data_IF_148907651073
#
_entry.id   IF_148907651073
#
_cell.length_a   1.000
_cell.length_b   1.000
_cell.length_c   1.000
_cell.angle_alpha   90.00
_cell.angle_beta   90.00
_cell.angle_gamma   90.00
#
_symmetry.space_group_name_H-M   'P 1'
#
loop_
_entity.id
_entity.type
_entity.pdbx_description
1 polymer ?
#
# COMPACT_ATOMS: atom_id res chain seq x y z
N UNK A 1 -9.87 63.97 77.44
CA UNK A 1 -9.35 62.90 76.99
C UNK A 1 -10.14 61.90 76.46
N UNK A 2 -10.13 62.47 74.87
CA UNK A 2 -10.69 61.20 73.87
C UNK A 2 -9.80 60.29 73.44
N UNK A 3 -10.74 59.23 73.18
CA UNK A 3 -9.88 58.26 72.42
C UNK A 3 -10.26 58.07 70.91
N UNK A 4 -9.60 57.90 69.83
CA UNK A 4 -10.19 57.33 68.81
C UNK A 4 -9.69 56.14 68.30
N UNK A 5 -10.74 55.21 67.75
CA UNK A 5 -10.24 53.86 67.40
C UNK A 5 -9.44 54.27 66.24
N UNK A 6 -8.44 53.32 65.66
CA UNK A 6 -7.97 53.15 64.39
C UNK A 6 -9.06 52.20 63.39
N UNK A 7 -9.30 52.33 62.49
CA UNK A 7 -10.07 51.54 62.07
C UNK A 7 -8.46 50.96 60.80
N UNK A 8 -8.37 49.33 60.90
CA UNK A 8 -7.29 48.72 60.06
C UNK A 8 -7.65 48.50 58.85
N UNK A 9 -7.63 48.97 57.76
CA UNK A 9 -7.70 48.56 56.23
C UNK A 9 -7.29 47.17 56.25
N UNK A 10 -7.93 46.25 56.01
CA UNK A 10 -7.78 44.55 55.30
C UNK A 10 -7.85 44.66 53.86
N UNK A 11 -6.65 45.19 53.17
CA UNK A 11 -6.93 44.87 51.51
C UNK A 11 -6.06 43.51 50.87
N UNK A 12 -7.56 42.85 51.10
CA UNK A 12 -7.71 41.85 49.96
C UNK A 12 -7.30 41.73 48.72
N UNK A 13 -6.01 41.29 48.68
CA UNK A 13 -5.69 40.79 47.05
C UNK A 13 -6.08 39.72 46.61
N UNK A 14 -7.16 40.16 45.57
CA UNK A 14 -7.48 38.63 44.91
C UNK A 14 -6.71 38.71 44.03
N UNK A 15 -6.09 37.00 44.47
CA UNK A 15 -5.27 36.90 42.97
C UNK A 15 -6.14 35.94 41.85
N UNK A 16 -6.49 37.47 40.78
CA UNK A 16 -6.98 36.85 39.47
C UNK A 16 -5.85 35.95 38.87
N UNK A 17 -6.13 34.70 38.71
CA UNK A 17 -5.29 33.83 37.66
C UNK A 17 -5.34 34.02 36.76
N UNK A 18 -4.90 34.55 35.51
CA UNK A 18 -4.84 34.70 34.55
C UNK A 18 -4.63 33.66 33.77
N UNK A 19 -5.71 32.18 33.73
CA UNK A 19 -5.40 31.58 32.70
C UNK A 19 -4.76 32.17 31.42
N UNK A 20 -3.66 32.08 30.94
CA UNK A 20 -3.49 32.05 29.47
C UNK A 20 -4.53 31.30 29.02
N UNK A 21 -5.57 31.55 27.91
CA UNK A 21 -6.15 30.87 26.76
C UNK A 21 -5.64 30.75 26.05
N UNK A 22 -4.94 29.34 26.41
CA UNK A 22 -3.58 28.33 25.67
C UNK A 22 -4.40 27.79 24.03
N UNK A 23 -4.10 28.68 23.34
CA UNK A 23 -4.72 28.84 21.97
C UNK A 23 -4.46 26.93 21.62
N UNK A 24 -5.67 26.32 21.19
CA UNK A 24 -5.65 24.95 20.31
C UNK A 24 -4.68 24.93 19.71
N UNK A 25 -3.51 23.81 19.68
CA UNK A 25 -3.29 23.93 18.56
C UNK A 25 -4.06 22.55 17.26
N UNK A 26 -3.71 23.20 15.91
CA UNK A 26 -5.09 22.42 14.65
C UNK A 26 -3.61 21.97 14.32
N UNK A 27 -3.93 20.46 13.99
CA UNK A 27 -3.05 19.68 13.16
C UNK A 27 -4.04 18.99 12.21
N UNK A 28 -3.73 19.36 10.50
CA UNK A 28 -4.44 18.81 9.39
C UNK A 28 -4.01 17.72 9.07
N UNK A 29 -4.80 16.78 8.92
CA UNK A 29 -4.73 15.63 8.84
C UNK A 29 -5.05 14.70 6.87
N UNK A 30 -4.34 14.22 6.36
CA UNK A 30 -4.97 13.87 5.34
C UNK A 30 -4.84 12.37 4.90
N UNK A 31 -5.89 11.20 5.67
CA UNK A 31 -5.98 10.05 5.21
C UNK A 31 -6.34 9.60 3.85
N UNK A 32 -6.17 8.69 3.48
CA UNK A 32 -6.67 7.95 1.91
C UNK A 32 -8.11 8.05 1.51
N UNK A 33 -8.93 8.28 0.38
CA UNK A 33 -10.23 8.35 0.10
C UNK A 33 -11.15 6.92 0.44
N UNK A 34 -10.71 5.99 0.93
CA UNK A 34 -11.71 4.68 0.72
C UNK A 34 -11.94 4.76 1.97
N UNK A 35 -13.39 4.38 1.81
CA UNK A 35 -14.61 4.81 2.75
C UNK A 35 -13.97 3.54 4.51
N UNK A 36 -13.39 2.62 4.07
CA UNK A 36 -12.75 1.77 5.12
C UNK A 36 -12.06 2.79 5.65
N UNK A 37 -11.05 3.10 5.56
CA UNK A 37 -9.66 4.32 5.66
C UNK A 37 -10.23 4.89 6.14
N UNK A 38 -11.47 6.09 5.74
CA UNK A 38 -12.30 7.63 6.27
C UNK A 38 -12.45 6.95 7.46
N UNK A 39 -13.25 5.44 7.73
CA UNK A 39 -13.58 5.28 9.05
C UNK A 39 -13.15 5.22 10.21
N UNK A 40 -11.68 4.22 9.46
CA UNK A 40 -10.22 4.10 10.82
C UNK A 40 -9.67 5.24 11.24
N UNK A 41 -9.56 6.55 9.92
CA UNK A 41 -9.60 7.88 10.48
C UNK A 41 -9.98 8.42 11.21
N UNK A 42 -11.60 8.44 11.03
CA UNK A 42 -12.59 9.32 11.96
C UNK A 42 -12.54 8.42 13.22
N UNK A 43 -12.33 7.30 13.35
CA UNK A 43 -11.85 6.56 15.01
C UNK A 43 -11.04 6.95 15.87
N UNK A 44 -10.06 7.28 14.70
CA UNK A 44 -8.66 7.50 15.87
C UNK A 44 -8.91 9.38 15.76
N UNK A 45 -9.22 9.71 15.00
CA UNK A 45 -9.27 11.11 14.96
C UNK A 45 -10.06 11.66 16.10
N UNK A 46 -11.00 11.06 16.29
CA UNK A 46 -12.19 11.18 17.61
C UNK A 46 -11.66 10.52 18.89
N UNK A 47 -11.33 10.08 18.96
CA UNK A 47 -10.30 9.36 20.22
C UNK A 47 -9.18 10.13 20.68
N UNK A 48 -8.31 10.62 19.81
CA UNK A 48 -7.70 11.83 19.48
C UNK A 48 -7.82 12.58 19.99
N UNK A 49 -8.64 13.86 19.64
CA UNK A 49 -9.09 14.74 20.27
C UNK A 49 -9.76 14.88 21.19
N UNK A 50 -10.45 14.02 21.74
CA UNK A 50 -11.46 13.20 23.35
C UNK A 50 -10.04 13.42 24.39
N UNK A 51 -9.07 12.92 23.97
CA UNK A 51 -7.55 12.97 25.04
C UNK A 51 -6.73 13.88 24.88
N UNK A 52 -6.23 14.46 23.68
CA UNK A 52 -5.95 15.68 23.71
C UNK A 52 -6.79 17.31 23.28
N UNK A 53 -7.28 17.11 24.18
CA UNK A 53 -8.26 18.94 24.08
C UNK A 53 -7.31 20.12 23.91
N UNK A 54 -6.29 20.15 23.81
CA UNK A 54 -4.80 21.46 23.14
C UNK A 54 -4.60 21.00 22.42
N UNK A 55 -4.47 19.69 21.60
CA UNK A 55 -4.00 19.43 20.25
C UNK A 55 -5.13 18.89 19.52
N UNK A 56 -6.16 19.79 18.25
CA UNK A 56 -6.85 19.40 17.47
C UNK A 56 -6.43 18.69 16.16
N UNK A 57 -6.76 17.47 16.24
CA UNK A 57 -6.27 16.86 14.75
C UNK A 57 -8.07 17.38 13.96
N UNK A 58 -7.50 17.99 12.21
CA UNK A 58 -8.71 18.12 11.44
C UNK A 58 -8.28 17.07 10.42
N UNK A 59 -9.31 15.87 10.02
CA UNK A 59 -9.35 15.19 9.52
C UNK A 59 -9.88 15.69 7.76
N UNK A 60 -9.16 15.50 6.69
CA UNK A 60 -9.81 15.55 5.34
C UNK A 60 -9.33 14.98 4.16
N UNK A 61 -10.07 13.54 4.04
CA UNK A 61 -9.79 12.60 3.16
C UNK A 61 -8.93 13.42 1.96
N UNK A 62 -8.06 12.46 1.12
CA UNK A 62 -7.71 12.55 -0.37
C UNK A 62 -9.34 12.88 -1.16
N UNK A 63 -9.00 13.56 -1.99
CA UNK A 63 -9.69 13.31 -3.30
C UNK A 63 -9.93 11.50 -3.88
N UNK A 64 -11.30 11.24 -3.93
CA UNK A 64 -11.63 10.29 -4.62
C UNK A 64 -11.62 10.25 -6.42
N UNK A 65 -11.16 9.26 -7.11
CA UNK A 65 -10.92 9.32 -8.13
C UNK A 65 -10.25 10.29 -9.17
N UNK A 66 -8.86 10.51 -7.96
CA UNK A 66 -7.81 11.01 -9.04
C UNK A 66 -6.69 10.30 -8.07
N UNK A 67 -5.05 10.15 -8.78
CA UNK A 67 -4.23 10.20 -8.16
C UNK A 67 -3.67 10.63 -7.03
N UNK A 68 -3.35 9.62 -5.95
CA UNK A 68 -3.28 10.27 -4.48
C UNK A 68 -1.53 11.16 -4.86
N UNK A 69 -0.71 10.95 -5.77
CA UNK A 69 0.39 11.64 -5.36
C UNK A 69 0.44 12.78 -6.49
N UNK A 70 -0.84 13.07 -7.45
CA UNK A 70 -0.74 13.94 -8.56
C UNK A 70 -1.29 15.02 -7.20
N UNK A 71 -2.11 14.38 -6.55
CA UNK A 71 -2.79 15.50 -5.80
C UNK A 71 -1.49 16.55 -4.41
N UNK A 72 -1.07 15.27 -3.74
CA UNK A 72 0.33 15.49 -2.84
C UNK A 72 1.20 16.44 -3.87
N UNK A 73 1.64 16.08 -5.15
CA UNK A 73 2.60 17.29 -6.23
C UNK A 73 2.04 18.23 -6.39
N UNK A 74 0.91 18.64 -6.34
CA UNK A 74 0.08 19.62 -6.91
C UNK A 74 0.15 20.39 -5.40
N UNK A 75 -0.11 20.18 -4.02
CA UNK A 75 -0.26 20.22 -2.99
C UNK A 75 0.91 20.75 -2.27
N UNK A 76 2.37 20.36 -3.05
CA UNK A 76 3.73 20.29 -2.21
C UNK A 76 4.07 21.31 -3.28
N UNK A 77 3.54 21.65 -4.54
CA UNK A 77 4.20 22.98 -5.32
C UNK A 77 2.91 24.12 -5.08
N UNK A 78 2.01 23.98 -4.78
CA UNK A 78 1.16 24.98 -3.94
C UNK A 78 1.24 25.27 -2.83
N UNK A 79 2.18 25.29 -1.60
CA UNK A 79 2.65 24.85 -0.63
C UNK A 79 1.11 24.92 0.08
N UNK A 80 0.13 24.18 0.04
CA UNK A 80 -1.15 23.48 0.43
C UNK A 80 -1.18 22.44 1.22
N UNK A 81 0.00 21.43 1.59
CA UNK A 81 0.11 20.18 2.04
C UNK A 81 -0.98 20.53 3.14
N UNK A 82 -1.46 19.08 3.90
CA UNK A 82 -1.41 19.35 5.09
C UNK A 82 -0.04 19.20 6.25
N UNK A 83 -0.60 18.92 7.61
CA UNK A 83 0.85 18.62 8.85
C UNK A 83 0.90 17.01 8.38
N UNK A 84 0.54 16.41 8.13
CA UNK A 84 0.28 14.88 8.15
C UNK A 84 -0.39 14.13 7.35
N UNK A 85 0.00 12.90 6.34
CA UNK A 85 -0.19 12.57 5.51
C UNK A 85 -0.12 10.70 5.56
N UNK A 86 -1.02 10.12 5.79
CA UNK A 86 -0.79 8.41 5.94
C UNK A 86 -0.92 7.70 4.84
N UNK A 87 -1.34 8.33 3.19
CA UNK A 87 -1.35 7.44 2.36
C UNK A 87 -0.17 8.08 1.32
N UNK A 88 0.80 8.19 1.86
CA UNK A 88 2.42 8.26 1.05
C UNK A 88 2.34 6.89 0.65
N UNK A 89 2.50 7.30 -1.10
CA UNK A 89 3.65 5.91 -1.58
C UNK A 89 4.98 5.72 -1.90
N UNK A 90 6.05 5.02 -1.18
CA UNK A 90 7.29 5.33 -0.91
C UNK A 90 8.21 5.66 -2.34
N UNK A 91 7.64 5.14 -2.98
CA UNK A 91 8.35 6.09 -4.72
C UNK A 91 8.61 7.40 -5.30
N UNK A 92 7.13 8.29 -4.04
CA UNK A 92 7.17 9.65 -4.09
C UNK A 92 8.34 10.45 -3.37
N UNK A 93 8.55 9.43 -2.10
CA UNK A 93 9.31 9.80 -0.99
C UNK A 93 10.25 11.07 -1.25
N UNK A 94 11.41 10.26 -2.33
CA UNK A 94 12.89 10.78 -2.38
C UNK A 94 12.59 12.20 -3.03
N UNK A 95 11.38 12.07 -4.05
CA UNK A 95 11.31 13.53 -4.96
C UNK A 95 10.91 14.57 -3.68
N UNK A 96 9.94 14.21 -3.03
CA UNK A 96 9.45 15.41 -1.55
C UNK A 96 10.59 15.49 -0.29
N UNK A 97 12.21 14.81 -0.27
CA UNK A 97 13.09 14.70 0.47
C UNK A 97 14.16 15.64 -0.42
N UNK A 98 14.35 15.53 -1.35
CA UNK A 98 15.00 16.45 -2.36
C UNK A 98 14.43 17.75 -2.89
N UNK A 99 12.57 17.79 -2.94
CA UNK A 99 12.43 19.29 -2.30
C UNK A 99 11.86 19.80 -1.39
N UNK A 100 12.56 19.55 -0.20
CA UNK A 100 12.54 19.70 1.11
C UNK A 100 11.12 20.02 1.54
N UNK A 101 10.16 19.29 0.76
CA UNK A 101 8.73 18.89 1.18
C UNK A 101 8.12 18.20 2.62
N UNK A 102 8.96 17.80 2.85
CA UNK A 102 8.92 16.70 4.21
C UNK A 102 9.66 16.72 5.05
N UNK A 103 9.71 16.27 6.30
CA UNK A 103 9.96 16.35 7.80
C UNK A 103 10.92 15.26 7.75
N UNK A 104 12.60 15.26 7.77
CA UNK A 104 12.99 13.85 8.13
C UNK A 104 13.23 13.36 9.91
N UNK A 105 12.19 12.76 9.46
CA UNK A 105 11.80 11.66 11.19
C UNK A 105 12.31 11.42 12.16
N UNK A 106 13.96 11.02 11.47
CA UNK A 106 14.64 10.79 12.59
C UNK A 106 15.56 12.16 13.15
N UNK A 107 14.94 13.28 13.14
CA UNK A 107 15.40 14.29 13.77
C UNK A 107 14.77 14.29 15.14
N UNK A 108 13.23 14.08 15.61
CA UNK A 108 12.37 13.44 16.31
C UNK A 108 13.59 12.66 17.44
N UNK A 109 13.89 13.23 18.47
CA UNK A 109 14.42 12.58 19.71
C UNK A 109 14.20 11.11 20.03
N UNK A 110 12.84 10.94 19.66
CA UNK A 110 12.63 9.29 20.37
C UNK A 110 12.43 8.68 19.14
N UNK A 111 12.10 9.43 18.09
CA UNK A 111 12.73 8.47 16.27
C UNK A 111 12.54 6.72 16.31
N UNK A 112 13.50 6.44 17.11
CA UNK A 112 14.23 4.88 17.23
C UNK A 112 14.19 4.63 18.62
N UNK A 113 13.64 4.90 19.66
CA UNK A 113 12.56 4.44 20.37
C UNK A 113 11.52 3.92 19.95
N UNK A 114 10.45 4.67 19.36
CA UNK A 114 9.26 4.47 18.72
C UNK A 114 9.29 3.13 17.14
N UNK A 115 10.60 3.56 16.73
CA UNK A 115 10.29 2.39 15.37
C UNK A 115 11.33 1.02 15.82
N UNK A 116 12.14 1.24 16.10
CA UNK A 116 12.50 -0.19 16.51
C UNK A 116 11.79 -1.12 17.22
N UNK A 117 10.84 -1.34 18.15
CA UNK A 117 10.28 -2.03 18.54
C UNK A 117 9.30 -2.66 17.50
N UNK A 118 8.97 -1.74 16.14
CA UNK A 118 8.36 -1.69 15.07
C UNK A 118 9.04 -2.30 13.80
N UNK A 119 9.79 -2.21 13.23
CA UNK A 119 10.31 -2.62 12.45
C UNK A 119 11.76 -3.28 12.89
N UNK A 120 12.31 -4.31 12.48
CA UNK A 120 13.76 -4.41 12.08
C UNK A 120 14.66 -3.58 11.41
N UNK A 121 15.85 -3.59 12.28
CA UNK A 121 17.17 -2.86 11.57
C UNK A 121 17.16 -3.32 10.49
N UNK A 122 17.19 -4.02 10.00
CA UNK A 122 17.55 -4.22 8.52
C UNK A 122 17.11 -4.02 7.57
N UNK A 123 15.32 -4.17 7.90
CA UNK A 123 14.33 -3.52 7.29
C UNK A 123 14.37 -2.07 7.24
N UNK A 124 14.20 -1.66 8.25
CA UNK A 124 14.04 -0.33 8.47
C UNK A 124 15.33 0.30 7.44
N UNK A 125 15.98 0.50 7.22
CA UNK A 125 17.45 0.68 6.41
C UNK A 125 16.91 0.58 5.07
N UNK A 126 15.98 0.11 4.42
CA UNK A 126 15.38 -0.31 3.28
C UNK A 126 14.19 1.00 3.06
N UNK A 127 13.90 1.83 4.19
CA UNK A 127 12.86 3.20 4.01
C UNK A 127 13.94 4.67 3.86
N UNK A 128 15.50 4.51 4.20
CA UNK A 128 16.22 5.30 3.88
C UNK A 128 16.53 6.31 2.90
N UNK A 129 16.24 7.70 2.40
CA UNK A 129 16.32 8.30 1.63
C UNK A 129 17.77 8.44 1.09
N UNK A 130 18.18 8.78 0.13
CA UNK A 130 20.02 8.86 -0.28
C UNK A 130 20.52 9.86 0.04
N UNK A 131 20.29 10.55 1.26
CA UNK A 131 20.89 11.22 2.37
C UNK A 131 21.53 10.62 3.31
N UNK A 132 20.76 9.49 3.57
CA UNK A 132 20.59 8.85 5.25
C UNK A 132 19.40 9.02 5.80
N UNK A 133 18.95 10.20 5.43
CA UNK A 133 17.46 9.95 6.39
C UNK A 133 16.19 9.62 6.34
N UNK A 134 15.54 9.39 7.42
CA UNK A 134 14.25 8.92 7.42
C UNK A 134 12.76 9.87 7.37
N UNK A 135 12.37 10.03 6.17
CA UNK A 135 11.69 10.94 5.87
C UNK A 135 10.06 9.98 5.82
N UNK A 136 10.33 8.91 5.90
CA UNK A 136 8.51 8.33 6.12
C UNK A 136 8.57 7.49 7.74
N UNK A 137 6.92 7.48 7.76
CA UNK A 137 7.03 6.03 8.87
C UNK A 137 6.62 5.14 8.17
N UNK A 138 6.85 3.81 8.34
CA UNK A 138 6.79 2.79 7.61
C UNK A 138 5.34 2.13 8.43
N UNK A 139 3.95 2.46 7.66
CA UNK A 139 2.94 1.99 8.25
C UNK A 139 1.57 0.85 7.72
N UNK A 140 1.85 0.49 6.73
CA UNK A 140 1.14 -0.73 6.06
C UNK A 140 1.83 -1.21 5.52
N UNK A 141 1.92 -2.44 5.43
CA UNK A 141 2.36 -3.58 4.31
C UNK A 141 1.50 -4.18 3.68
N UNK A 142 1.15 -4.48 2.49
CA UNK A 142 -0.06 -5.13 1.84
C UNK A 142 0.30 -6.07 0.92
N UNK A 143 1.37 -7.20 1.13
CA UNK A 143 1.44 -8.23 0.04
C UNK A 143 0.40 -8.38 -0.95
N UNK A 144 0.95 -8.73 -1.99
CA UNK A 144 0.34 -9.11 -3.60
C UNK A 144 0.32 -10.94 -3.86
N UNK A 145 -0.86 -11.28 -3.55
CA UNK A 145 -1.48 -12.63 -3.27
C UNK A 145 -2.37 -12.88 -4.65
N UNK A 146 -1.99 -14.21 -4.92
CA UNK A 146 -3.33 -14.66 -5.78
C UNK A 146 -4.30 -14.80 -5.10
N UNK A 147 -5.72 -14.29 -5.40
CA UNK A 147 -7.02 -14.67 -4.94
C UNK A 147 -7.38 -15.34 -5.95
N UNK A 148 -8.22 -16.21 -5.41
CA UNK A 148 -9.30 -17.23 -6.34
C UNK A 148 -10.65 -17.26 -5.51
N UNK A 149 -11.48 -17.65 -6.80
CA UNK A 149 -12.62 -18.41 -6.15
C UNK A 149 -12.56 -20.03 -6.09
N UNK A 150 -13.12 -20.38 -4.76
CA UNK A 150 -12.83 -21.71 -4.59
C UNK A 150 -14.02 -22.48 -5.34
N UNK A 151 -15.22 -22.00 -4.89
CA UNK A 151 -16.37 -22.47 -5.84
C UNK A 151 -16.42 -22.88 -7.44
N UNK A 152 -15.22 -21.67 -8.21
CA UNK A 152 -15.20 -21.68 -9.29
C UNK A 152 -14.22 -22.72 -9.62
N UNK A 153 -13.07 -22.94 -8.97
CA UNK A 153 -12.06 -23.84 -8.79
C UNK A 153 -12.91 -25.35 -8.57
N UNK A 154 -13.48 -25.74 -7.69
CA UNK A 154 -14.12 -26.93 -7.31
C UNK A 154 -14.78 -27.56 -8.82
N UNK A 155 -15.58 -26.55 -9.22
CA UNK A 155 -16.50 -26.95 -10.44
C UNK A 155 -15.41 -27.15 -12.19
N UNK A 156 -14.38 -26.69 -11.78
CA UNK A 156 -13.41 -26.45 -13.19
C UNK A 156 -12.48 -28.42 -12.64
N UNK A 157 -12.71 -28.76 -11.11
CA UNK A 157 -11.92 -30.00 -10.69
C UNK A 157 -10.15 -29.22 -10.56
N UNK A 158 -10.15 -27.96 -10.31
CA UNK A 158 -9.04 -27.44 -9.96
C UNK A 158 -8.94 -27.64 -8.15
N UNK A 159 -7.85 -28.66 -8.47
CA UNK A 159 -7.82 -29.22 -6.68
C UNK A 159 -7.29 -28.17 -5.81
N UNK A 160 -5.99 -27.91 -6.03
CA UNK A 160 -4.76 -26.84 -5.47
C UNK A 160 -4.61 -25.37 -6.29
N UNK A 161 -4.39 -24.67 -5.93
CA UNK A 161 -4.25 -23.31 -6.25
C UNK A 161 -2.82 -23.54 -7.28
N UNK A 162 -2.72 -23.56 -8.34
CA UNK A 162 -1.39 -23.25 -8.90
C UNK A 162 -0.04 -22.53 -8.50
N UNK A 163 0.58 -23.28 -8.37
CA UNK A 163 2.21 -22.80 -8.30
C UNK A 163 3.09 -22.19 -9.05
N UNK A 164 2.85 -23.05 -10.45
CA UNK A 164 3.82 -22.86 -10.94
C UNK A 164 2.91 -21.92 -12.48
N UNK A 165 3.91 -21.32 -13.20
CA UNK A 165 3.29 -20.82 -14.93
C UNK A 165 2.27 -22.09 -15.70
N UNK A 166 2.75 -23.19 -15.44
CA UNK A 166 2.62 -24.29 -16.30
C UNK A 166 1.65 -24.47 -15.25
N UNK A 167 1.63 -24.95 -14.30
CA UNK A 167 0.19 -25.26 -13.28
C UNK A 167 -0.74 -24.32 -13.88
N UNK A 168 -0.59 -22.64 -13.76
CA UNK A 168 -1.65 -21.79 -14.12
C UNK A 168 -2.62 -21.96 -15.47
N UNK A 169 -0.88 -22.40 -16.17
CA UNK A 169 -1.98 -22.55 -17.27
C UNK A 169 -3.24 -23.89 -17.86
N UNK A 170 -2.44 -24.79 -16.98
CA UNK A 170 -3.83 -25.69 -17.14
C UNK A 170 -4.72 -25.69 -16.55
N UNK A 171 -4.53 -24.89 -15.21
CA UNK A 171 -5.63 -24.39 -14.48
C UNK A 171 -6.71 -23.31 -15.12
N UNK A 172 -6.08 -22.86 -15.68
CA UNK A 172 -6.70 -21.35 -16.60
C UNK A 172 -7.54 -22.42 -18.22
N UNK A 173 -6.70 -23.27 -18.78
CA UNK A 173 -7.75 -24.12 -19.81
C UNK A 173 -8.94 -24.65 -19.17
N UNK A 174 -9.00 -25.12 -17.94
CA UNK A 174 -10.07 -25.58 -17.30
C UNK A 174 -11.38 -24.55 -16.95
N UNK A 175 -10.33 -23.27 -16.32
CA UNK A 175 -11.15 -22.43 -15.17
C UNK A 175 -12.07 -21.02 -16.56
N UNK A 176 -11.69 -21.49 -18.10
CA UNK A 176 -12.02 -20.42 -19.38
C UNK A 176 -13.09 -20.77 -19.73
N UNK A 177 -14.38 -20.62 -19.95
CA UNK A 177 -15.59 -21.44 -20.43
C UNK A 177 -16.42 -20.41 -20.94
N UNK A 178 -17.46 -20.99 -21.89
CA UNK A 178 -18.61 -20.44 -22.39
C UNK A 178 -19.69 -20.92 -21.43
N UNK A 179 -20.28 -20.72 -20.59
CA UNK A 179 -21.32 -20.66 -19.54
C UNK A 179 -22.34 -21.20 -20.35
N UNK A 180 -22.93 -20.43 -21.32
CA UNK A 180 -24.39 -20.21 -21.97
C UNK A 180 -24.38 -21.19 -23.56
N UNK A 181 -23.21 -21.60 -24.04
CA UNK A 181 -23.11 -21.68 -25.05
C UNK A 181 -23.08 -20.87 -26.32
N UNK A 182 -22.97 -20.30 -26.16
CA UNK A 182 -23.08 -19.34 -27.59
C UNK A 182 -21.82 -18.92 -28.52
N UNK A 183 -20.73 -19.90 -27.86
CA UNK A 183 -19.60 -19.51 -28.49
C UNK A 183 -18.70 -18.83 -28.35
N UNK A 184 -19.04 -17.62 -27.09
CA UNK A 184 -18.28 -16.82 -26.73
C UNK A 184 -17.52 -16.98 -25.15
N UNK A 185 -17.14 -16.93 -24.74
CA UNK A 185 -16.09 -17.03 -23.41
C UNK A 185 -16.73 -15.79 -22.51
N UNK A 186 -17.54 -16.39 -21.44
CA UNK A 186 -17.81 -15.43 -20.01
C UNK A 186 -17.53 -15.80 -19.11
N UNK A 187 -16.77 -16.70 -19.10
CA UNK A 187 -16.05 -16.53 -17.79
C UNK A 187 -14.30 -17.25 -17.94
N UNK A 188 -13.37 -15.85 -17.45
CA UNK A 188 -12.11 -16.14 -17.77
C UNK A 188 -11.39 -16.99 -16.38
N UNK A 189 -10.45 -17.29 -17.00
CA UNK A 189 -9.29 -18.08 -15.49
C UNK A 189 -8.78 -16.91 -15.07
N UNK A 190 -8.87 -15.13 -15.47
CA UNK A 190 -8.16 -14.55 -14.74
C UNK A 190 -8.52 -13.04 -15.45
N UNK A 191 -8.33 -12.06 -14.62
CA UNK A 191 -7.91 -10.58 -15.43
C UNK A 191 -6.64 -9.97 -14.89
N UNK A 192 -6.21 -9.51 -16.14
CA UNK A 192 -5.18 -8.34 -15.76
C UNK A 192 -5.43 -7.01 -16.36
N UNK A 193 -4.97 -6.15 -16.02
CA UNK A 193 -5.36 -4.59 -15.87
C UNK A 193 -4.78 -4.16 -17.45
N UNK A 194 -5.90 -3.93 -18.51
CA UNK A 194 -5.42 -3.75 -19.82
C UNK A 194 -5.34 -2.17 -19.96
N UNK A 195 -5.13 -1.71 -19.33
CA UNK A 195 -5.12 0.12 -19.06
C UNK A 195 -3.24 0.13 -19.15
N UNK A 196 -2.95 1.40 -19.59
CA UNK A 196 -1.44 1.06 -19.94
C UNK A 196 -1.28 2.28 -18.77
N UNK A 197 -2.06 2.22 -17.51
CA UNK A 197 -1.62 2.77 -16.86
C UNK A 197 -0.70 2.56 -15.39
N UNK A 198 0.42 3.27 -15.42
CA UNK A 198 1.80 3.26 -14.76
C UNK A 198 1.88 1.97 -13.61
N UNK A 199 0.93 2.97 -12.82
CA UNK A 199 0.59 2.11 -11.07
C UNK A 199 0.35 0.73 -10.99
N UNK A 200 -0.64 0.33 -12.18
CA UNK A 200 -1.41 -0.95 -12.36
C UNK A 200 0.14 -2.51 -12.63
N UNK A 201 0.60 -2.00 -13.02
CA UNK A 201 1.91 -2.48 -13.12
C UNK A 201 2.78 -3.44 -11.98
N UNK A 202 2.33 -2.35 -11.04
CA UNK A 202 2.81 -2.81 -9.83
C UNK A 202 2.14 -3.87 -9.16
N UNK A 203 0.81 -4.66 -9.70
CA UNK A 203 -0.22 -5.16 -9.39
C UNK A 203 0.02 -6.66 -10.17
N UNK A 204 0.41 -6.68 -11.48
CA UNK A 204 0.77 -7.98 -12.25
C UNK A 204 2.13 -8.07 -12.02
N UNK A 205 2.70 -7.15 -13.69
CA UNK A 205 4.21 -7.25 -13.70
C UNK A 205 5.08 -7.28 -12.43
N UNK A 206 5.58 -6.47 -11.42
CA UNK A 206 6.23 -6.18 -10.78
C UNK A 206 5.99 -6.90 -9.91
N UNK A 207 4.94 -7.66 -8.92
CA UNK A 207 4.49 -8.33 -8.28
C UNK A 207 5.29 -9.59 -8.57
N UNK A 208 5.17 -10.05 -9.72
CA UNK A 208 5.32 -11.03 -10.22
C UNK A 208 6.76 -11.33 -10.68
N UNK A 209 7.55 -10.06 -11.10
CA UNK A 209 9.07 -10.36 -11.04
C UNK A 209 9.52 -10.04 -9.74
N UNK A 210 9.34 -9.77 -9.00
CA UNK A 210 9.61 -10.24 -7.36
C UNK A 210 9.77 -11.22 -7.49
N UNK A 211 8.55 -11.80 -7.34
CA UNK A 211 8.33 -13.58 -7.03
C UNK A 211 9.17 -14.27 -7.90
N UNK A 212 9.41 -14.12 -9.39
CA UNK A 212 10.05 -15.12 -9.84
C UNK A 212 11.49 -15.15 -9.88
N UNK A 213 11.83 -13.73 -9.66
CA UNK A 213 13.34 -13.41 -9.62
C UNK A 213 14.37 -13.89 -8.29
N UNK A 214 13.21 -14.25 -7.37
CA UNK A 214 13.66 -14.48 -5.79
C UNK A 214 14.07 -12.76 -5.09
N UNK A 215 13.19 -12.25 -5.22
CA UNK A 215 13.41 -10.79 -4.71
C UNK A 215 14.03 -9.90 -5.30
N UNK A 216 14.38 -9.68 -6.46
CA UNK A 216 15.62 -8.13 -7.38
C UNK A 216 14.62 -7.32 -7.55
N UNK A 217 14.85 -6.43 -7.11
CA UNK A 217 14.40 -5.13 -7.73
C UNK A 217 14.16 -4.41 -9.49
N UNK A 218 13.26 -3.23 -9.69
CA UNK A 218 13.96 -2.99 -11.35
C UNK A 218 15.14 -2.18 -11.00
N UNK A 219 16.27 -2.08 -10.03
CA UNK A 219 17.21 -1.22 -10.29
C UNK A 219 18.00 -1.99 -8.65
N UNK A 220 19.54 -2.30 -9.69
CA UNK A 220 20.32 -2.58 -8.31
C UNK A 220 21.70 -1.27 -8.46
N UNK A 221 21.73 -0.57 -7.52
CA UNK A 221 22.94 0.41 -7.30
C UNK A 221 23.30 1.67 -8.28
N UNK A 222 21.73 1.72 -8.39
CA UNK A 222 21.04 3.07 -9.68
C UNK A 222 21.17 2.16 -11.00
N UNK A 223 21.80 1.07 -11.14
CA UNK A 223 21.48 0.53 -12.84
C UNK A 223 20.00 -0.55 -13.04
N UNK A 224 19.28 -0.10 -14.36
CA UNK A 224 18.85 -1.10 -14.64
C UNK A 224 19.06 -2.40 -14.46
N UNK A 225 18.31 -3.20 -14.25
CA UNK A 225 18.55 -4.92 -13.21
C UNK A 225 17.34 -5.67 -13.93
N UNK A 226 16.05 -5.46 -14.48
CA UNK A 226 15.07 -6.05 -15.17
C UNK A 226 15.54 -6.32 -16.27
N UNK A 227 16.25 -6.27 -17.02
CA UNK A 227 16.60 -6.52 -18.12
C UNK A 227 16.97 -7.69 -17.99
N UNK A 228 16.34 -8.99 -18.06
CA UNK A 228 16.98 -10.11 -17.57
C UNK A 228 16.01 -11.31 -17.79
N UNK A 229 16.20 -12.95 -18.04
CA UNK A 229 15.17 -13.47 -18.12
C UNK A 229 14.09 -14.33 -17.33
N UNK A 230 13.82 -13.50 -15.91
CA UNK A 230 13.34 -13.33 -14.86
C UNK A 230 11.96 -12.21 -15.66
N UNK A 231 11.75 -11.05 -16.10
CA UNK A 231 11.01 -10.18 -16.59
C UNK A 231 10.47 -11.04 -17.63
N UNK A 232 11.57 -11.43 -18.60
CA UNK A 232 10.92 -12.11 -19.93
C UNK A 232 9.98 -13.12 -19.46
N UNK A 233 10.29 -13.94 -18.07
CA UNK A 233 9.50 -15.13 -18.04
C UNK A 233 8.13 -14.79 -18.51
N UNK A 234 7.72 -13.36 -17.17
CA UNK A 234 6.82 -12.75 -16.63
C UNK A 234 6.36 -12.16 -18.22
N UNK A 235 6.50 -11.75 -18.72
CA UNK A 235 5.98 -11.45 -20.09
C UNK A 235 6.02 -12.34 -20.84
N UNK A 236 6.22 -13.00 -21.03
CA UNK A 236 5.54 -14.00 -21.73
C UNK A 236 4.45 -15.17 -20.99
N UNK A 237 4.84 -15.47 -19.90
CA UNK A 237 3.23 -15.87 -19.42
C UNK A 237 2.09 -15.21 -19.21
N UNK A 238 2.13 -13.64 -19.19
CA UNK A 238 1.20 -13.54 -19.30
C UNK A 238 1.04 -13.25 -20.79
N UNK A 239 1.38 -12.99 -21.53
CA UNK A 239 1.35 -12.93 -23.22
C UNK A 239 0.89 -14.24 -24.01
N UNK A 240 0.89 -15.12 -23.26
CA UNK A 240 0.56 -16.58 -23.59
C UNK A 240 -1.04 -16.72 -22.87
N UNK A 241 -1.02 -16.29 -21.55
CA UNK A 241 -2.55 -15.82 -21.16
C UNK A 241 -3.92 -15.29 -21.79
N UNK A 242 -3.02 -14.31 -22.75
CA UNK A 242 -4.00 -13.42 -23.15
C UNK A 242 -4.04 -14.14 -24.58
N UNK A 243 -3.14 -14.72 -25.39
CA UNK A 243 -2.96 -15.20 -26.18
C UNK A 243 -4.20 -17.12 -26.40
N UNK A 244 -4.03 -17.51 -25.18
CA UNK A 244 -4.93 -18.41 -25.29
C UNK A 244 -6.19 -18.06 -24.71
N UNK A 245 -6.67 -16.88 -24.28
CA UNK A 245 -7.86 -16.11 -24.03
C UNK A 245 -8.34 -16.41 -22.86
N UNK A 246 -7.87 -16.21 -21.69
CA UNK A 246 -7.32 -16.74 -20.58
C UNK A 246 -8.11 -15.75 -19.76
N UNK A 247 -7.52 -14.06 -20.17
CA UNK A 247 -7.86 -13.06 -19.66
C UNK A 247 -8.30 -12.39 -20.59
N UNK A 248 -9.65 -11.30 -20.72
CA UNK A 248 -9.91 -10.94 -21.27
C UNK A 248 -9.15 -9.46 -21.97
N UNK A 249 -9.41 -8.95 -23.21
CA UNK A 249 -8.20 -8.00 -23.87
C UNK A 249 -8.90 -6.86 -23.74
N UNK A 250 -10.43 -6.66 -23.24
CA UNK A 250 -11.20 -5.78 -23.21
C UNK A 250 -11.68 -5.15 -21.73
N UNK A 251 -11.81 -4.46 -21.20
CA UNK A 251 -12.28 -3.29 -19.91
C UNK A 251 -13.64 -4.31 -19.50
N UNK A 252 -13.57 -5.27 -18.56
CA UNK A 252 -15.47 -5.11 -17.92
C UNK A 252 -15.67 -4.21 -16.95
N UNK A 253 -16.57 -4.59 -16.77
CA UNK A 253 -17.63 -3.53 -16.08
C UNK A 253 -18.17 -3.81 -14.81
N UNK A 254 -17.85 -3.28 -13.81
CA UNK A 254 -17.98 -3.97 -12.42
C UNK A 254 -17.42 -4.39 -12.37
N UNK A 255 -17.35 -5.42 -10.53
CA UNK A 255 -16.06 -6.15 -9.91
C UNK A 255 -16.42 -7.57 -10.65
N UNK A 256 -15.94 -7.86 -11.45
CA UNK A 256 -16.01 -9.31 -12.10
C UNK A 256 -15.34 -10.63 -11.30
N UNK A 257 -14.27 -10.26 -10.33
CA UNK A 257 -14.48 -11.56 -9.10
C UNK A 257 -15.82 -11.92 -8.48
N UNK A 258 -16.80 -11.03 -8.10
CA UNK A 258 -18.12 -10.73 -7.46
C UNK A 258 -18.85 -11.43 -8.63
N UNK A 259 -18.66 -11.48 -9.39
CA UNK A 259 -19.83 -11.23 -10.57
C UNK A 259 -19.56 -12.87 -10.93
N UNK A 260 -18.35 -13.37 -10.41
CA UNK A 260 -18.29 -14.61 -10.73
C UNK A 260 -17.68 -15.17 -12.06
N UNK A 261 -17.46 -13.66 -13.38
CA UNK A 261 -17.02 -14.09 -14.23
C UNK A 261 -15.12 -14.18 -14.62
N UNK A 262 -14.60 -14.25 -13.66
CA UNK A 262 -13.15 -14.59 -13.01
C UNK A 262 -12.86 -15.59 -12.28
N UNK A 263 -11.93 -16.40 -12.12
CA UNK A 263 -12.07 -17.01 -10.91
C UNK A 263 -10.28 -16.88 -10.48
N UNK A 264 -9.40 -16.15 -10.75
CA UNK A 264 -8.43 -15.61 -10.43
C UNK A 264 -8.04 -13.70 -10.72
N UNK A 265 -7.79 -13.26 -9.54
CA UNK A 265 -7.24 -12.17 -9.69
C UNK A 265 -6.01 -12.60 -8.50
N UNK A 266 -4.97 -10.89 -8.81
CA UNK A 266 -4.17 -10.44 -7.82
C UNK A 266 -4.06 -9.36 -7.16
N UNK A 267 -4.49 -9.47 -5.90
CA UNK A 267 -4.99 -8.76 -4.81
C UNK A 267 -4.01 -8.51 -3.43
N UNK A 268 -4.27 -7.22 -2.85
CA UNK A 268 -3.87 -6.83 -1.39
C UNK A 268 -4.90 -7.51 -0.37
N UNK A 269 -4.79 -7.38 0.81
CA UNK A 269 -5.46 -7.56 2.10
C UNK A 269 -6.59 -6.47 1.83
N UNK A 270 -6.88 -5.32 1.30
CA UNK A 270 -8.05 -4.45 1.10
C UNK A 270 -9.20 -4.94 0.22
N UNK A 271 -9.10 -5.95 -0.16
CA UNK A 271 -10.04 -7.02 -0.86
C UNK A 271 -10.90 -7.67 0.36
N UNK A 272 -10.38 -8.27 0.92
CA UNK A 272 -10.69 -9.15 1.92
C UNK A 272 -11.73 -8.04 2.38
N UNK A 273 -11.68 -6.75 3.41
CA UNK A 273 -12.27 -5.85 3.64
C UNK A 273 -13.38 -5.72 2.23
N UNK A 274 -13.61 -5.43 0.87
CA UNK A 274 -14.13 -5.34 0.39
C UNK A 274 -15.57 -6.70 0.21
N UNK A 275 -14.76 -7.34 0.14
CA UNK A 275 -15.56 -8.58 0.42
C UNK A 275 -16.15 -9.39 0.84
N UNK A 276 -15.87 -8.53 2.26
CA UNK A 276 -16.20 -9.31 3.48
C UNK A 276 -18.03 -8.08 3.74
N UNK A 277 -18.03 -6.72 2.55
CA UNK A 277 -19.42 -5.99 2.81
C UNK A 277 -20.40 -6.02 1.84
N UNK A 278 -19.52 -7.08 0.55
CA UNK A 278 -19.91 -6.89 -0.79
C UNK A 278 -20.52 -8.44 -1.12
N UNK A 279 -19.34 -9.15 -0.91
CA UNK A 279 -19.82 -10.46 -1.54
C UNK A 279 -20.86 -11.31 -0.71
N UNK A 280 -21.81 -12.36 -1.41
CA UNK A 280 -23.09 -12.69 -0.64
C UNK A 280 -22.28 -14.06 0.56
N UNK A 281 -22.79 -14.05 1.45
CA UNK A 281 -23.10 -15.54 2.47
C UNK A 281 -22.15 -16.56 2.34
N UNK A 282 -22.72 -16.75 0.69
CA UNK A 282 -22.20 -18.13 0.24
C UNK A 282 -20.76 -17.70 -0.76
N UNK A 283 -19.96 -16.88 -0.78
CA UNK A 283 -19.15 -16.69 -2.14
C UNK A 283 -17.47 -17.24 -1.08
N UNK A 284 -17.12 -17.82 -1.87
CA UNK A 284 -15.90 -18.90 -1.47
C UNK A 284 -15.32 -18.32 -1.83
N UNK A 285 -13.64 -17.72 -1.38
CA UNK A 285 -12.52 -17.50 -2.26
C UNK A 285 -11.22 -17.51 -0.87
N UNK A 286 -10.44 -17.73 -1.13
CA UNK A 286 -8.97 -17.79 -0.66
C UNK A 286 -7.96 -17.48 -1.55
N UNK A 287 -6.39 -17.27 -0.67
CA UNK A 287 -5.36 -16.66 -1.01
C UNK A 287 -4.13 -17.51 -1.10
N UNK A 288 -3.56 -17.90 -1.91
CA UNK A 288 -2.16 -18.30 -2.70
C UNK A 288 -1.02 -17.41 -2.75
N UNK A 289 0.04 -17.69 -2.44
CA UNK A 289 1.63 -16.96 -3.01
C UNK A 289 1.39 -17.09 -4.60
N UNK A 290 2.27 -15.96 -5.00
CA UNK A 290 1.61 -15.42 -6.80
C UNK A 290 2.48 -16.74 -7.65
N UNK A 291 1.92 -17.60 -8.66
CA UNK A 291 2.47 -18.41 -9.35
C UNK A 291 3.77 -18.00 -10.10
N UNK A 292 5.23 -18.73 -10.35
CA UNK A 292 6.03 -18.60 -10.28
C UNK A 292 7.10 -19.73 -11.43
N UNK A 293 7.70 -18.96 -12.24
CA UNK A 293 8.62 -20.54 -12.78
C UNK A 293 8.91 -21.36 -12.74
N UNK A 294 8.59 -22.75 -12.86
CA UNK A 294 9.14 -24.08 -12.41
C UNK A 294 10.91 -24.00 -11.65
N UNK A 295 10.71 -24.83 -10.74
CA UNK A 295 12.08 -24.70 -10.27
C UNK A 295 12.26 -23.22 -8.96
N UNK A 296 11.65 -21.98 -9.31
CA UNK A 296 11.85 -21.04 -8.27
C UNK A 296 11.06 -22.11 -6.89
N UNK A 297 12.47 -21.63 -6.22
CA UNK A 297 13.01 -21.59 -4.43
C UNK A 297 11.82 -21.00 -3.70
N UNK A 298 11.26 -21.63 -2.43
CA UNK A 298 10.68 -20.58 -1.28
C UNK A 298 11.76 -20.28 -0.60
N UNK A 299 11.07 -19.15 0.12
CA UNK A 299 10.04 -18.87 0.05
C UNK A 299 9.44 -18.05 -1.12
N UNK A 300 8.37 -17.63 -1.63
CA UNK A 300 7.89 -16.87 -2.79
C UNK A 300 7.76 -15.16 -2.15
N UNK A 301 8.58 -14.61 -2.85
CA UNK A 301 8.95 -13.33 -2.46
C UNK A 301 7.59 -12.66 -3.46
N UNK A 302 7.15 -11.12 -3.11
CA UNK A 302 5.58 -10.20 -3.80
C UNK A 302 6.31 -8.96 -3.38
N UNK A 303 5.86 -8.15 -4.12
CA UNK A 303 5.07 -6.82 -4.15
C UNK A 303 4.81 -6.49 -2.98
N UNK A 304 4.98 -5.62 -2.16
CA UNK A 304 4.13 -5.23 -1.04
C UNK A 304 3.66 -3.71 -1.27
N UNK A 305 2.62 -3.19 -1.84
CA UNK A 305 1.79 -1.57 -1.70
C UNK A 305 2.04 -1.11 -0.52
N UNK A 306 2.62 -0.75 -0.08
CA UNK A 306 3.08 0.03 1.22
C UNK A 306 2.43 1.64 0.95
N UNK A 307 1.88 1.84 2.35
CA UNK A 307 1.55 3.54 2.39
C UNK A 307 2.01 3.73 4.00
N UNK A 308 2.56 4.96 3.53
CA UNK A 308 3.45 5.58 4.38
C UNK A 308 2.99 6.93 4.99
N UNK A 309 3.36 6.96 6.49
CA UNK A 309 3.34 8.17 7.07
C UNK A 309 4.34 9.53 7.07
N UNK A 310 3.84 10.68 6.50
CA UNK A 310 4.89 11.86 6.44
C UNK A 310 4.44 12.96 7.15
N UNK A 311 5.21 13.60 7.84
CA UNK A 311 4.79 14.98 7.97
C UNK A 311 5.69 15.62 7.05
N UNK A 312 4.76 17.41 6.75
CA UNK A 312 5.22 18.39 6.03
C UNK A 312 6.08 19.37 6.30
N UNK A 313 6.63 19.74 5.76
CA UNK A 313 7.77 21.04 6.18
C UNK A 313 6.97 22.06 6.06
N UNK A 314 5.48 22.21 5.69
CA UNK A 314 5.11 23.30 5.75
C UNK A 314 4.00 23.49 7.23
N UNK A 315 4.08 21.96 7.93
CA UNK A 315 3.71 21.94 9.62
C UNK A 315 4.06 23.24 10.18
N UNK A 316 3.38 24.03 11.00
CA UNK A 316 3.89 24.94 11.85
C UNK A 316 4.21 24.07 13.17
N UNK A 317 3.41 23.00 13.35
CA UNK A 317 3.63 22.33 14.60
C UNK A 317 3.83 20.90 14.63
N UNK A 318 5.45 20.95 14.21
CA UNK A 318 5.74 19.17 13.62
C UNK A 318 6.30 18.29 14.67
N UNK A 319 6.19 18.74 15.78
CA UNK A 319 6.34 18.67 17.12
C UNK A 319 4.88 17.52 17.52
N UNK A 320 4.00 18.40 17.70
CA UNK A 320 2.81 17.80 17.62
C UNK A 320 1.98 17.00 16.65
N UNK A 321 2.45 16.97 15.17
CA UNK A 321 2.74 16.58 14.50
C UNK A 321 2.63 15.18 14.44
N UNK A 322 4.21 14.97 15.22
CA UNK A 322 4.82 13.25 15.65
C UNK A 322 4.03 12.89 16.54
N UNK A 323 3.50 13.36 17.20
CA UNK A 323 2.62 12.81 19.03
C UNK A 323 1.38 12.54 18.25
N UNK A 324 0.67 12.74 17.06
CA UNK A 324 -0.04 12.57 16.13
C UNK A 324 0.06 11.02 15.73
N UNK A 325 1.11 11.33 14.89
CA UNK A 325 1.83 9.80 14.35
C UNK A 325 2.17 8.90 15.21
N UNK A 326 3.21 8.85 15.96
CA UNK A 326 3.02 7.99 17.10
C UNK A 326 1.78 7.13 17.33
N UNK A 327 0.74 8.24 18.29
CA UNK A 327 -0.64 7.34 18.04
C UNK A 327 -1.53 7.14 16.83
N UNK A 328 -1.14 7.04 15.70
CA UNK A 328 -1.50 6.14 14.25
C UNK A 328 -0.84 4.81 14.27
N UNK A 329 0.47 4.94 14.50
CA UNK A 329 1.12 3.78 14.72
C UNK A 329 1.28 2.82 16.02
N UNK A 330 0.36 3.34 16.78
CA UNK A 330 0.61 2.46 18.62
C UNK A 330 -0.31 1.07 18.11
N UNK A 331 0.22 0.35 18.83
CA UNK A 331 -0.67 -0.65 18.68
C UNK A 331 -2.32 -1.22 18.64
N UNK A 332 -2.20 -0.30 19.37
CA UNK A 332 -3.73 0.00 19.47
C UNK A 332 -4.81 0.33 18.20
N UNK A 333 -4.06 1.54 17.03
CA UNK A 333 -4.55 1.73 16.36
C UNK A 333 -3.94 0.80 15.02
N UNK A 334 -2.98 0.48 14.99
CA UNK A 334 -2.56 -0.83 14.71
C UNK A 334 -4.03 -2.08 14.27
N UNK A 335 -3.96 -2.53 15.61
CA UNK A 335 -5.54 -3.15 15.55
C UNK A 335 -6.79 -2.94 15.25
N UNK A 336 -7.20 -1.49 15.31
CA UNK A 336 -8.19 -0.67 14.72
C UNK A 336 -7.70 -0.97 13.23
N UNK A 337 -6.65 -0.48 12.52
CA UNK A 337 -6.25 -0.61 10.95
C UNK A 337 -6.68 -1.83 10.58
N UNK A 338 -6.50 -3.23 10.93
CA UNK A 338 -7.16 -4.42 10.73
C UNK A 338 -8.39 -4.64 10.80
N UNK A 339 -8.98 -4.43 11.80
CA UNK A 339 -10.26 -4.40 11.83
C UNK A 339 -11.37 -3.58 11.35
N UNK A 340 -11.04 -2.35 10.71
CA UNK A 340 -11.70 -1.32 9.79
C UNK A 340 -11.52 -2.30 8.71
N UNK A 341 -9.97 -2.19 7.93
CA UNK A 341 -9.39 -2.37 6.46
C UNK A 341 -9.23 -3.37 6.15
N UNK A 342 -8.95 -4.14 6.97
CA UNK A 342 -8.14 -6.08 7.00
C UNK A 342 -6.96 -5.13 6.12
N UNK A 343 -6.27 -4.46 6.01
CA UNK A 343 -4.64 -4.11 5.69
C UNK A 343 -3.53 -4.69 6.91
N UNK A 344 -2.91 -4.81 6.41
CA UNK A 344 -1.73 -5.65 7.18
C UNK A 344 -0.82 -4.36 8.16
N UNK A 345 -0.60 -3.73 9.81
CA UNK A 345 0.05 -2.93 9.78
C UNK A 345 1.83 -3.17 9.36
N UNK A 346 2.66 -2.63 9.38
CA UNK A 346 3.68 -2.86 8.98
C UNK A 346 4.47 -2.66 10.23
N UNK A 347 4.41 -4.46 10.86
CA UNK A 347 5.04 -4.61 12.60
C UNK A 347 5.43 -5.90 12.47
N UNK A 348 6.90 -6.26 13.00
CA UNK A 348 7.31 -6.89 13.17
C UNK A 348 6.46 -7.82 14.32
N UNK A 349 6.73 -9.61 14.34
CA UNK A 349 5.78 -9.90 15.41
C UNK A 349 4.27 -9.63 15.38
N UNK A 350 3.64 -9.39 14.25
CA UNK A 350 2.30 -9.19 14.28
C UNK A 350 1.38 -10.37 14.55
N UNK A 351 1.89 -11.33 14.20
CA UNK A 351 1.40 -12.88 14.29
C UNK A 351 1.02 -13.79 15.49
N UNK A 352 2.20 -13.43 16.50
CA UNK A 352 2.63 -13.51 17.67
C UNK A 352 2.59 -12.86 18.78
N UNK A 353 2.01 -11.66 18.41
CA UNK A 353 1.78 -10.52 19.32
C UNK A 353 0.40 -10.54 20.03
N UNK A 354 0.17 -10.78 21.54
CA UNK A 354 -0.84 -11.10 22.37
C UNK A 354 -2.39 -10.04 21.68
N UNK A 355 -1.70 -8.82 21.32
CA UNK A 355 -2.85 -7.79 20.96
C UNK A 355 -3.36 -8.45 20.02
N UNK A 356 -2.78 -8.97 18.69
CA UNK A 356 -3.59 -9.37 17.83
C UNK A 356 -4.03 -10.75 17.81
N UNK A 357 -3.87 -11.50 18.73
CA UNK A 357 -4.09 -12.66 18.72
C UNK A 357 -5.64 -12.92 18.52
N UNK A 358 -6.59 -12.54 18.98
CA UNK A 358 -7.81 -12.84 19.06
C UNK A 358 -8.96 -12.43 18.01
N UNK A 359 -8.06 -11.78 17.16
CA UNK A 359 -8.49 -10.88 15.71
C UNK A 359 -7.78 -11.63 14.86
N UNK A 360 -6.95 -12.65 14.64
CA UNK A 360 -6.16 -13.84 13.80
C UNK A 360 -6.90 -14.60 13.83
N UNK A 361 -7.58 -15.32 14.84
CA UNK A 361 -8.09 -16.03 15.16
C UNK A 361 -9.87 -16.46 14.48
N UNK A 362 -10.51 -14.89 14.18
CA UNK A 362 -11.45 -15.18 13.38
C UNK A 362 -11.12 -14.34 12.00
N UNK A 363 -10.39 -14.02 11.65
CA UNK A 363 -9.69 -13.58 10.46
C UNK A 363 -8.88 -14.51 9.79
N UNK A 364 -9.00 -15.42 9.69
CA UNK A 364 -7.44 -16.41 8.86
C UNK A 364 -6.87 -16.46 7.58
N UNK A 365 -7.68 -15.26 7.07
CA UNK A 365 -7.46 -14.65 5.24
C UNK A 365 -6.34 -13.51 5.49
N UNK A 366 -6.58 -12.93 6.31
CA UNK A 366 -5.69 -11.85 7.13
C UNK A 366 -4.58 -12.26 7.51
N UNK A 367 -4.58 -13.16 8.12
CA UNK A 367 -3.38 -13.97 9.11
C UNK A 367 -2.08 -14.32 7.42
N UNK A 368 -2.99 -14.80 6.41
CA UNK A 368 -2.04 -15.50 5.11
C UNK A 368 -1.26 -14.09 4.78
N UNK A 369 -1.63 -13.31 4.94
CA UNK A 369 -1.21 -12.03 4.66
C UNK A 369 -0.01 -11.00 5.65
N UNK A 370 -0.44 -11.46 6.59
CA UNK A 370 0.16 -11.05 7.90
C UNK A 370 1.45 -12.24 7.95
N UNK A 371 1.54 -13.07 7.44
CA UNK A 371 2.60 -14.22 7.55
C UNK A 371 3.40 -14.22 6.07
N UNK A 372 2.93 -13.25 4.79
CA UNK A 372 3.65 -13.22 3.64
C UNK A 372 4.55 -11.66 4.31
N UNK A 373 4.31 -10.87 5.16
CA UNK A 373 5.22 -10.10 5.03
C UNK A 373 6.53 -9.86 4.89
N UNK A 374 7.21 -11.01 5.78
CA UNK A 374 8.86 -10.77 5.99
C UNK A 374 9.19 -11.22 4.85
N UNK A 375 8.28 -12.38 3.66
CA UNK A 375 8.50 -12.31 2.57
C UNK A 375 8.23 -10.95 1.21
N UNK A 376 8.18 -10.01 1.66
CA UNK A 376 7.97 -8.79 0.81
C UNK A 376 9.18 -7.67 0.18
N UNK A 377 9.17 -7.30 -1.13
CA UNK A 377 9.34 -5.77 -1.40
C UNK A 377 9.16 -4.39 -1.55
N UNK A 378 9.40 -3.84 -1.40
CA UNK A 378 8.47 -2.54 -1.77
C UNK A 378 9.29 -1.96 -3.42
N UNK A 379 8.82 -0.70 -2.74
CA UNK A 379 9.11 -0.12 -4.32
C UNK A 379 10.60 0.36 -4.31
N UNK A 380 11.17 0.11 -5.56
CA UNK A 380 12.72 0.92 -5.57
C UNK A 380 12.38 2.33 -5.23
N UNK A 381 13.91 2.99 -4.76
CA UNK A 381 13.79 4.23 -4.51
C UNK A 381 14.90 5.42 -5.21
N UNK A 382 14.14 5.63 -6.42
CA UNK A 382 14.26 6.22 -7.63
C UNK A 382 13.19 7.46 -7.33
N UNK A 383 14.14 8.67 -8.39
CA UNK A 383 13.09 9.98 -8.63
C UNK A 383 12.23 9.52 -9.56
N UNK A 384 12.70 8.62 -10.88
CA UNK A 384 12.03 8.85 -11.97
C UNK A 384 11.41 7.66 -12.16
N UNK A 385 11.04 6.98 -10.59
CA UNK A 385 10.21 5.21 -10.78
C UNK A 385 8.66 5.36 -11.60
N UNK A 386 7.80 6.71 -11.59
CA UNK A 386 6.91 6.76 -12.45
C UNK A 386 7.17 6.66 -13.43
N UNK A 387 8.17 7.32 -14.45
CA UNK A 387 8.52 7.18 -15.80
C UNK A 387 9.04 5.95 -15.62
N UNK A 388 9.52 5.08 -15.26
CA UNK A 388 10.38 3.80 -15.52
C UNK A 388 8.71 3.41 -15.92
N UNK A 389 7.73 3.32 -14.81
CA UNK A 389 6.55 2.27 -14.91
C UNK A 389 5.63 2.48 -16.25
N UNK A 390 5.87 4.22 -16.48
CA UNK A 390 5.10 4.53 -17.86
C UNK A 390 5.75 3.32 -18.93
N UNK A 391 6.97 3.72 -18.97
CA UNK A 391 7.83 3.14 -20.36
C UNK A 391 7.07 1.55 -20.16
N UNK A 392 7.32 0.80 -18.83
CA UNK A 392 7.02 -1.03 -18.82
C UNK A 392 5.81 -0.99 -19.23
N UNK A 393 4.44 0.20 -18.63
CA UNK A 393 3.37 -0.42 -18.83
C UNK A 393 2.91 0.10 -20.38
N UNK A 394 3.58 0.63 -21.55
CA UNK A 394 3.63 0.64 -22.24
C UNK A 394 4.11 -0.24 -22.99
N UNK A 395 5.13 -0.89 -23.16
CA UNK A 395 5.73 -2.06 -23.40
C UNK A 395 5.08 -3.45 -23.52
N UNK A 396 4.34 -3.62 -22.00
CA UNK A 396 3.72 -4.50 -21.26
C UNK A 396 2.03 -4.79 -22.12
N UNK A 397 1.55 -3.46 -22.55
CA UNK A 397 0.52 -3.60 -24.00
C UNK A 397 0.93 -4.09 -25.07
N UNK A 398 2.24 -3.15 -25.81
CA UNK A 398 1.72 -3.60 -26.74
C UNK A 398 2.72 -5.41 -26.85
N UNK A 399 3.64 -5.31 -26.25
CA UNK A 399 4.13 -7.04 -26.41
C UNK A 399 3.29 -8.00 -25.59
N UNK A 400 2.32 -7.75 -24.71
CA UNK A 400 1.50 -8.58 -23.58
C UNK A 400 0.52 -8.77 -24.14
N UNK A 401 0.01 -7.92 -24.23
CA UNK A 401 -1.58 -7.79 -24.34
C UNK A 401 -1.81 -7.93 -26.05
N UNK A 402 -1.09 -7.27 -26.89
CA UNK A 402 -1.24 -6.96 -28.01
C UNK A 402 -0.31 -7.95 -28.82
N UNK A 403 0.25 -8.96 -28.09
CA UNK A 403 1.43 -9.90 -29.12
C UNK A 403 2.41 -9.10 -29.97
N UNK A 404 2.53 -7.83 -30.48
CA UNK A 404 2.91 -7.01 -31.18
C UNK A 404 4.68 -7.05 -31.50
N UNK A 405 5.10 -7.58 -29.87
CA UNK A 405 6.52 -7.70 -29.86
C UNK A 405 7.12 -9.17 -28.90
N UNK A 406 8.06 -9.39 -29.33
CA UNK A 406 8.76 -10.91 -28.64
C UNK A 406 8.74 -10.32 -27.13
N UNK A 407 8.66 -10.70 -26.23
CA UNK A 407 9.08 -10.15 -24.85
C UNK A 407 10.24 -9.90 -24.33
N UNK A 408 11.34 -10.75 -25.21
CA UNK A 408 12.38 -10.28 -24.79
C UNK A 408 13.27 -8.94 -25.51
N UNK A 409 12.54 -8.67 -26.36
CA UNK A 409 12.91 -7.48 -27.10
C UNK A 409 12.42 -6.57 -26.90
N UNK A 410 11.02 -6.64 -25.96
CA UNK A 410 10.32 -5.66 -25.16
C UNK A 410 11.11 -5.22 -23.91
N UNK A 411 11.54 -5.90 -23.35
CA UNK A 411 12.14 -6.06 -22.43
C UNK A 411 12.98 -5.27 -22.18
N UNK A 412 13.96 -5.72 -23.37
CA UNK A 412 15.16 -4.83 -23.62
C UNK A 412 15.25 -3.82 -24.02
N UNK A 413 14.47 -3.48 -24.92
CA UNK A 413 14.15 -1.88 -25.49
C UNK A 413 13.42 -1.35 -24.35
N UNK A 414 12.41 -1.76 -23.29
CA UNK A 414 12.05 -0.92 -22.22
C UNK A 414 13.32 -0.31 -21.04
N UNK A 415 14.39 -1.39 -20.98
CA UNK A 415 15.29 -0.80 -20.02
C UNK A 415 16.33 -0.64 -20.68
N UNK A 416 16.89 -0.47 -22.15
CA UNK A 416 17.24 0.60 -22.62
C UNK A 416 16.70 2.37 -22.52
N UNK A 417 15.69 2.32 -22.57
CA UNK A 417 14.65 3.54 -22.52
C UNK A 417 14.85 4.09 -21.21
N UNK A 418 14.40 3.03 -20.00
CA UNK A 418 15.34 3.64 -18.68
C UNK A 418 16.40 3.92 -18.43
N UNK A 419 17.45 3.50 -19.01
CA UNK A 419 19.17 3.37 -18.68
C UNK A 419 18.92 5.10 -19.24
N UNK A 420 18.47 5.76 -20.66
CA UNK A 420 18.13 7.16 -20.65
C UNK A 420 17.45 8.14 -19.61
N UNK A 421 16.45 7.40 -19.44
CA UNK A 421 16.17 8.51 -18.48
C UNK A 421 16.70 8.55 -17.26
N UNK A 422 17.45 7.21 -16.53
CA UNK A 422 17.89 7.60 -15.28
C UNK A 422 19.30 8.55 -15.82
N UNK A 423 19.56 8.85 -17.14
CA UNK A 423 21.03 9.40 -17.32
C UNK A 423 20.69 11.26 -17.37
N UNK A 424 19.05 11.51 -17.27
CA UNK A 424 19.39 13.02 -17.57
C UNK A 424 19.37 13.51 -16.22
#
# INVERSE_FOLDING_TARGET
MSRFPLFGLVIFFLNISIHANDEVIKITYWPSSNPQEIGLATDIVDKWNKIHPEIQVIMQPLPSGQSSEEVLLTAVAAKTTPDVCSNIWPGIVEEFAEANAIIALDKFNDFYEIVNPRIPDDVLKNFASNDGHYYQMPWKGNPIMMEYNVRLFREAGVIEPPRTYEEFMEAAEKLTRDTDGDGVVDQWAGVINVNPVWWHRFFDFYAMYIAASGGRMLFKEGEVDFDNEYAVAVFRFLQEGFKKGYFPKGMLQGNQFLLENIAIQFAGPWDIGFLKIHAPPDFEYDYAPLPVPEGTEEPILTYSDPKNIVIFSTSKHPEEAWEFVKFLISKKSDLKLLEFTSQIPFRKDLDTDPVYEEYFKGNPLVLKFAKQIPFTRGSDNITQLKEVFDVIAQSFEYSVIYDMQDPKISIKEAAETCRRILRR
#
